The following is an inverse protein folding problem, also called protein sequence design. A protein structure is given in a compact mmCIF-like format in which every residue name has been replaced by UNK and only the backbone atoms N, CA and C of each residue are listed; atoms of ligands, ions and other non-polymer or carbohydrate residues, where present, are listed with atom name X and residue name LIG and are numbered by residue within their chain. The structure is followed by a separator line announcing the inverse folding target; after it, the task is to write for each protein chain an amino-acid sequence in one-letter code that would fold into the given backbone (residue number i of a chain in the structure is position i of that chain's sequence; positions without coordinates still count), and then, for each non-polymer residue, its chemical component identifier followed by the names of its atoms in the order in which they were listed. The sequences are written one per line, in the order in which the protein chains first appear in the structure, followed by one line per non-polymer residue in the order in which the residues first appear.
data_IF_696229628574
#
_entry.id   IF_696229628574
#
_cell.length_a   1.000
_cell.length_b   1.000
_cell.length_c   1.000
_cell.angle_alpha   90.00
_cell.angle_beta   90.00
_cell.angle_gamma   90.00
#
_symmetry.space_group_name_H-M   'P 1'
#
loop_
_entity.id
_entity.type
_entity.pdbx_description
1 polymer ?
#
# COMPACT_ATOMS: atom_id res chain seq x y z
N UNK A 1 26.10 -16.91 -16.19
CA UNK A 1 26.98 -16.64 -14.84
C UNK A 1 25.75 -15.78 -14.17
N UNK A 2 25.51 -16.15 -13.14
CA UNK A 2 24.55 -15.02 -12.35
C UNK A 2 25.15 -14.16 -11.84
N UNK A 3 24.75 -12.89 -12.34
CA UNK A 3 25.36 -12.09 -12.25
C UNK A 3 25.18 -11.41 -10.34
N UNK A 4 26.23 -11.51 -9.23
CA UNK A 4 26.13 -11.75 -8.38
C UNK A 4 26.79 -10.64 -7.58
N UNK A 5 26.36 -9.55 -6.55
CA UNK A 5 26.88 -8.35 -6.04
C UNK A 5 26.95 -8.92 -4.36
N UNK A 6 28.27 -8.91 -3.60
CA UNK A 6 28.30 -9.48 -2.04
C UNK A 6 27.90 -8.07 -1.18
N UNK A 7 26.94 -8.23 -0.53
CA UNK A 7 26.76 -7.15 0.56
C UNK A 7 27.16 -7.61 1.81
N UNK A 8 27.75 -6.89 2.57
CA UNK A 8 27.94 -7.44 3.97
C UNK A 8 27.07 -6.27 5.16
N UNK A 9 25.97 -7.04 5.96
CA UNK A 9 25.28 -6.25 6.85
C UNK A 9 25.60 -7.03 7.94
N UNK A 10 25.42 -6.13 9.21
CA UNK A 10 25.03 -6.12 11.11
C UNK A 10 23.43 -6.34 10.93
N UNK A 11 23.48 -7.90 11.65
CA UNK A 11 21.92 -7.85 11.93
C UNK A 11 21.97 -7.66 13.40
N UNK A 12 20.65 -7.50 13.96
CA UNK A 12 20.37 -7.17 15.84
C UNK A 12 20.75 -9.27 15.79
N UNK A 13 21.00 -9.04 17.15
CA UNK A 13 21.17 -10.30 17.71
C UNK A 13 19.87 -11.28 17.56
N UNK A 14 18.68 -10.64 17.84
CA UNK A 14 17.44 -11.04 18.24
C UNK A 14 17.02 -11.79 16.69
N UNK A 15 17.30 -10.79 15.57
CA UNK A 15 16.98 -11.29 14.50
C UNK A 15 18.00 -12.45 13.41
N UNK A 16 19.20 -12.55 14.38
CA UNK A 16 19.79 -13.56 14.11
C UNK A 16 19.27 -14.93 14.75
N UNK A 17 18.97 -15.20 15.99
CA UNK A 17 17.82 -15.87 16.61
C UNK A 17 17.08 -16.14 15.60
N UNK A 18 16.39 -15.22 14.97
CA UNK A 18 15.04 -15.53 14.58
C UNK A 18 15.65 -16.42 13.22
N UNK A 19 16.86 -16.34 12.20
CA UNK A 19 17.50 -16.79 11.30
C UNK A 19 18.08 -18.39 11.60
N UNK A 20 18.35 -18.67 12.69
CA UNK A 20 18.70 -19.55 13.60
C UNK A 20 17.67 -21.08 13.72
N UNK A 21 16.83 -20.33 14.34
CA UNK A 21 15.53 -20.95 14.16
C UNK A 21 14.71 -21.77 12.97
N UNK A 22 14.88 -21.29 12.09
CA UNK A 22 14.42 -21.34 10.56
C UNK A 22 15.27 -22.24 9.68
N UNK A 23 16.63 -21.76 10.04
CA UNK A 23 17.80 -22.92 9.72
C UNK A 23 18.12 -24.46 10.31
N UNK A 24 17.24 -24.59 11.49
CA UNK A 24 17.40 -25.74 12.57
C UNK A 24 15.69 -26.46 11.85
N UNK A 25 14.47 -25.51 11.51
CA UNK A 25 13.55 -25.81 11.02
C UNK A 25 14.09 -26.42 9.61
N UNK A 26 14.09 -25.97 9.24
CA UNK A 26 14.17 -26.59 7.62
C UNK A 26 15.21 -26.78 6.90
N UNK A 27 16.50 -26.72 7.36
CA UNK A 27 17.84 -27.00 6.68
C UNK A 27 18.20 -26.03 5.84
N UNK A 28 18.11 -24.92 5.75
CA UNK A 28 18.62 -23.98 5.17
C UNK A 28 19.44 -23.10 5.44
N UNK A 29 20.71 -22.32 4.53
CA UNK A 29 21.37 -21.99 5.23
C UNK A 29 21.51 -20.43 5.13
N UNK A 30 21.73 -19.34 6.40
CA UNK A 30 21.49 -18.17 6.22
C UNK A 30 21.17 -17.38 5.24
N UNK A 31 22.64 -17.67 4.26
CA UNK A 31 22.10 -16.90 3.12
C UNK A 31 20.57 -17.01 1.94
N UNK A 32 20.39 -18.15 1.75
CA UNK A 32 19.29 -18.66 1.43
C UNK A 32 17.80 -18.15 2.50
N UNK A 33 18.02 -18.14 3.27
CA UNK A 33 16.90 -16.98 4.16
C UNK A 33 16.71 -15.42 3.92
N UNK A 34 18.46 -15.27 4.28
CA UNK A 34 18.37 -13.64 4.08
C UNK A 34 18.07 -13.46 2.78
N UNK A 35 18.22 -14.33 1.25
CA UNK A 35 17.99 -13.69 0.27
C UNK A 35 16.23 -13.84 0.40
N UNK A 36 16.00 -14.88 0.35
CA UNK A 36 14.47 -15.36 0.10
C UNK A 36 13.35 -14.14 1.24
N UNK A 37 14.10 -13.70 2.37
CA UNK A 37 13.29 -12.48 2.71
C UNK A 37 13.67 -11.20 2.67
N UNK A 38 14.55 -11.08 1.63
CA UNK A 38 14.76 -9.83 1.46
C UNK A 38 14.45 -9.70 -0.26
N UNK A 39 13.78 -10.88 -1.01
CA UNK A 39 12.95 -11.01 -2.07
C UNK A 39 11.40 -10.62 -2.22
N UNK A 40 11.10 -11.75 -1.04
CA UNK A 40 9.95 -11.60 -0.87
C UNK A 40 9.45 -9.78 -0.36
N UNK A 41 10.32 -9.35 0.80
CA UNK A 41 10.26 -7.97 0.71
C UNK A 41 10.22 -6.78 -0.15
N UNK A 42 11.14 -7.19 -0.95
CA UNK A 42 11.38 -6.32 -2.18
C UNK A 42 9.75 -6.58 -3.37
N UNK A 43 9.13 -7.55 -3.63
CA UNK A 43 8.37 -8.08 -4.19
C UNK A 43 6.88 -7.52 -3.22
N UNK A 44 6.90 -7.46 -2.04
CA UNK A 44 5.76 -6.86 -1.53
C UNK A 44 5.95 -5.26 -1.84
N UNK A 45 7.35 -5.17 -1.72
CA UNK A 45 6.94 -3.25 -2.29
C UNK A 45 6.55 -2.85 -3.65
N UNK A 46 6.78 -3.66 -4.28
CA UNK A 46 7.06 -3.61 -6.16
C UNK A 46 5.13 -4.61 -6.37
N UNK A 47 4.76 -4.64 -5.38
CA UNK A 47 3.28 -5.22 -5.69
C UNK A 47 2.42 -4.19 -5.15
N UNK A 48 2.61 -3.43 -4.06
CA UNK A 48 2.23 -2.81 -3.28
C UNK A 48 1.67 -1.02 -4.22
N UNK A 49 2.95 -0.62 -4.43
CA UNK A 49 3.02 0.54 -5.13
C UNK A 49 2.54 0.42 -6.67
N UNK A 50 2.15 -0.15 -7.07
CA UNK A 50 1.24 -0.59 -8.84
C UNK A 50 -0.21 -0.35 -8.27
N UNK A 51 -0.56 -1.69 -7.54
CA UNK A 51 -1.61 -2.35 -6.97
C UNK A 51 -2.26 -1.03 -6.05
N UNK A 52 -1.60 -0.28 -5.32
CA UNK A 52 -1.87 0.69 -4.44
C UNK A 52 -2.29 2.04 -5.52
N UNK A 53 -1.45 2.54 -6.34
CA UNK A 53 -1.70 3.38 -7.66
C UNK A 53 -2.67 2.93 -8.25
N UNK A 54 -3.13 2.10 -8.78
CA UNK A 54 -4.54 1.46 -9.53
C UNK A 54 -5.51 1.54 -8.65
N UNK A 55 -5.52 0.88 -7.10
CA UNK A 55 -6.51 0.92 -6.54
C UNK A 55 -6.99 2.75 -6.62
N UNK A 56 -6.33 3.43 -6.07
CA UNK A 56 -6.08 4.81 -5.77
C UNK A 56 -6.92 5.46 -7.20
N UNK A 57 -5.87 5.38 -8.32
CA UNK A 57 -6.53 5.47 -9.47
C UNK A 57 -8.28 5.27 -9.91
N UNK A 58 -8.57 3.98 -9.55
CA UNK A 58 -10.08 2.93 -9.58
C UNK A 58 -10.98 4.11 -9.08
N UNK A 59 -10.47 4.33 -7.58
CA UNK A 59 -11.24 5.35 -6.74
C UNK A 59 -11.42 6.46 -7.04
N UNK A 60 -10.14 7.43 -7.81
CA UNK A 60 -10.54 8.64 -8.21
C UNK A 60 -11.36 8.87 -9.67
N UNK A 61 -11.21 7.68 -10.15
CA UNK A 61 -12.22 7.51 -11.65
C UNK A 61 -13.48 7.21 -11.18
N UNK A 62 -13.78 6.39 -10.70
CA UNK A 62 -15.57 6.27 -9.82
C UNK A 62 -15.73 7.41 -9.09
N UNK A 63 -15.41 8.59 -8.53
CA UNK A 63 -15.55 9.47 -7.75
C UNK A 63 -15.82 10.37 -9.05
N UNK A 64 -15.24 10.91 -9.41
CA UNK A 64 -15.13 11.76 -10.52
C UNK A 64 -16.43 11.01 -12.03
N UNK A 65 -16.08 10.32 -11.94
CA UNK A 65 -17.46 9.85 -13.40
C UNK A 65 -18.71 9.20 -12.46
N UNK A 66 -18.81 9.55 -11.50
CA UNK A 66 -20.29 9.50 -10.66
C UNK A 66 -20.88 11.12 -10.71
N UNK A 67 -19.21 11.96 -10.27
CA UNK A 67 -19.78 13.07 -9.69
C UNK A 67 -19.93 13.42 -10.95
N UNK A 68 -19.53 13.64 -12.44
CA UNK A 68 -19.63 14.12 -14.02
C UNK A 68 -21.42 13.38 -14.44
N UNK A 69 -21.37 11.87 -13.87
CA UNK A 69 -22.99 11.47 -14.38
C UNK A 69 -23.85 12.18 -13.64
N UNK A 70 -24.07 12.41 -12.37
CA UNK A 70 -24.95 13.56 -11.43
C UNK A 70 -25.36 14.64 -11.99
N UNK A 71 -23.85 15.11 -12.05
CA UNK A 71 -24.14 16.91 -12.67
C UNK A 71 -25.04 16.81 -13.94
N UNK A 72 -24.52 16.25 -14.94
CA UNK A 72 -25.40 15.87 -16.07
C UNK A 72 -26.51 14.96 -16.46
N UNK A 73 -27.08 14.36 -15.58
CA UNK A 73 -28.20 13.81 -15.41
C UNK A 73 -29.39 14.64 -14.42
N UNK A 74 -28.50 14.38 -12.94
CA UNK A 74 -29.38 15.38 -11.93
C UNK A 74 -28.80 16.04 -11.63
N UNK A 75 -28.93 17.78 -12.65
CA UNK A 75 -28.60 19.03 -11.54
C UNK A 75 -29.05 19.18 -10.56
N UNK A 76 -30.23 19.36 -10.23
CA UNK A 76 -30.83 19.71 -9.10
C UNK A 76 -30.29 18.65 -7.76
N UNK A 77 -29.91 17.54 -7.86
CA UNK A 77 -29.63 16.61 -7.14
C UNK A 77 -28.26 16.92 -6.56
N UNK A 78 -27.65 17.31 -7.30
CA UNK A 78 -26.12 17.51 -7.54
C UNK A 78 -26.01 18.44 -6.77
N UNK A 79 -26.58 19.39 -7.01
CA UNK A 79 -26.75 20.65 -6.52
C UNK A 79 -27.04 21.12 -4.58
N UNK A 80 -27.87 20.06 -4.68
CA UNK A 80 -28.46 19.61 -2.99
C UNK A 80 -27.19 19.02 -2.74
N UNK A 81 -27.30 17.84 -2.87
CA UNK A 81 -25.84 17.13 -2.62
C UNK A 81 -24.35 18.25 -2.16
N UNK A 82 -23.92 18.61 -3.09
CA UNK A 82 -23.00 19.56 -2.79
C UNK A 82 -23.21 20.84 -1.67
N UNK A 83 -24.59 21.19 -1.31
CA UNK A 83 -24.85 22.19 -0.43
C UNK A 83 -24.76 21.49 0.82
N UNK A 84 -25.01 20.49 0.98
CA UNK A 84 -25.61 19.54 2.14
C UNK A 84 -24.04 19.32 2.47
N UNK A 85 -22.99 18.53 1.95
CA UNK A 85 -21.58 18.65 2.00
C UNK A 85 -20.73 19.66 2.38
N UNK A 86 -20.82 20.39 1.91
CA UNK A 86 -20.35 22.07 2.61
C UNK A 86 -20.72 22.20 3.87
N UNK A 87 -22.04 22.19 4.26
CA UNK A 87 -22.66 22.71 5.89
C UNK A 87 -22.33 21.35 6.75
N UNK A 88 -21.86 20.05 6.50
CA UNK A 88 -21.70 19.07 6.75
C UNK A 88 -19.70 19.62 7.40
N UNK A 89 -19.27 19.69 6.19
CA UNK A 89 -17.54 20.48 6.80
C UNK A 89 -17.52 21.49 7.30
N UNK A 90 -18.58 22.70 7.14
CA UNK A 90 -18.68 23.35 8.73
C UNK A 90 -19.25 23.08 9.81
N UNK A 91 -20.02 22.53 9.73
CA UNK A 91 -20.42 21.87 11.43
C UNK A 91 -18.72 20.97 11.83
N UNK A 92 -18.33 20.01 11.31
CA UNK A 92 -17.40 19.65 11.81
C UNK A 92 -15.85 21.08 12.29
N UNK A 93 -15.53 21.48 11.21
CA UNK A 93 -14.84 22.51 11.38
C UNK A 93 -15.01 23.14 12.90
N UNK A 94 -16.55 24.06 13.17
CA UNK A 94 -17.00 24.86 14.24
C UNK A 94 -17.01 23.71 15.28
N UNK A 95 -16.62 22.19 15.07
CA UNK A 95 -16.92 21.42 16.21
C UNK A 95 -15.21 20.68 16.87
N UNK A 96 -14.28 21.68 16.04
CA UNK A 96 -12.83 21.26 16.17
C UNK A 96 -12.49 23.00 16.91
#
# INVERSE_FOLDING_TARGET
MVDEVRITVRIPRELAKGVEKVQEARGLTPSIILRNALTLYLATIDGSTETERRRQFSSEYLFLGIDLLIQRQFPDAHQALMAEADRRVEALYAAS
#
